data_IF_577236860520
#
_entry.id   IF_577236860520
#
_cell.length_a   1.000
_cell.length_b   1.000
_cell.length_c   1.000
_cell.angle_alpha   90.00
_cell.angle_beta   90.00
_cell.angle_gamma   90.00
#
_symmetry.space_group_name_H-M   'P 1'
#
loop_
_entity.id
_entity.type
_entity.pdbx_description
1 polymer ?
#
# COMPACT_ATOMS: atom_id res chain seq x y z
N UNK A 1 14.32 -21.67 20.21
CA UNK A 1 13.09 -21.95 19.54
C UNK A 1 12.05 -20.72 19.61
N UNK A 2 12.74 -19.50 20.02
CA UNK A 2 12.54 -17.93 19.50
C UNK A 2 13.45 -16.88 18.60
N UNK A 3 14.00 -17.53 17.73
CA UNK A 3 15.01 -16.94 17.23
C UNK A 3 14.68 -15.61 15.90
N UNK A 4 13.22 -15.57 15.97
CA UNK A 4 12.37 -14.98 14.76
C UNK A 4 11.38 -14.18 14.93
N UNK A 5 11.29 -14.16 16.39
CA UNK A 5 9.78 -13.54 16.69
C UNK A 5 10.01 -11.55 16.02
N UNK A 6 10.75 -11.30 15.91
CA UNK A 6 11.33 -9.84 14.79
C UNK A 6 10.86 -10.05 13.37
N UNK A 7 11.18 -10.97 12.84
CA UNK A 7 10.97 -11.35 11.59
C UNK A 7 9.67 -11.36 11.46
N UNK A 8 8.41 -11.62 11.63
CA UNK A 8 7.33 -12.08 11.64
C UNK A 8 6.50 -11.12 12.80
N UNK A 9 6.55 -10.18 13.27
CA UNK A 9 5.28 -9.60 13.82
C UNK A 9 4.52 -9.58 13.49
N UNK A 10 3.32 -9.68 14.87
CA UNK A 10 2.37 -9.51 14.30
C UNK A 10 1.21 -8.80 13.74
N UNK A 11 2.12 -7.64 14.22
CA UNK A 11 1.48 -6.15 13.28
C UNK A 11 2.74 -5.28 12.63
N UNK A 12 2.37 -4.74 11.53
CA UNK A 12 4.01 -4.40 10.81
C UNK A 12 3.86 -2.35 11.41
N UNK A 13 4.55 -2.61 12.47
CA UNK A 13 4.56 -1.26 13.58
C UNK A 13 5.66 -0.42 12.80
N UNK A 14 6.27 -0.25 11.61
CA UNK A 14 7.15 0.30 10.76
C UNK A 14 6.97 0.64 9.40
N UNK A 15 7.20 1.55 8.79
CA UNK A 15 7.16 1.71 7.78
C UNK A 15 8.66 0.92 7.41
N UNK A 16 8.43 0.48 5.42
CA UNK A 16 9.63 -0.15 5.44
C UNK A 16 10.83 0.94 5.77
N UNK A 17 11.87 -0.05 6.84
CA UNK A 17 13.16 0.46 7.16
C UNK A 17 13.60 1.55 6.15
N UNK A 18 14.10 2.16 6.62
CA UNK A 18 15.11 3.50 5.38
C UNK A 18 16.34 2.41 4.85
N UNK A 19 15.71 2.18 3.51
CA UNK A 19 16.46 1.27 2.57
C UNK A 19 17.68 2.45 1.85
N UNK A 20 18.45 2.09 2.05
CA UNK A 20 19.45 2.77 1.13
C UNK A 20 19.56 2.88 -0.13
N UNK A 21 18.06 2.17 -0.34
CA UNK A 21 18.17 2.36 -2.19
C UNK A 21 16.72 2.63 -2.29
N UNK A 22 16.14 3.76 -2.96
CA UNK A 22 15.05 4.12 -3.22
C UNK A 22 14.63 3.47 -4.64
N UNK A 23 13.10 2.71 -4.24
CA UNK A 23 12.30 1.67 -4.90
C UNK A 23 12.30 2.59 -6.34
N UNK A 24 12.93 2.54 -7.44
CA UNK A 24 12.19 3.12 -8.75
C UNK A 24 11.74 1.76 -9.13
N UNK A 25 10.57 2.37 -9.86
CA UNK A 25 9.93 1.45 -10.90
C UNK A 25 9.91 1.91 -12.27
N UNK A 26 10.66 1.08 -12.85
CA UNK A 26 11.48 1.23 -14.25
C UNK A 26 10.27 0.88 -15.72
N UNK A 27 9.65 1.87 -16.31
CA UNK A 27 8.37 1.70 -17.11
C UNK A 27 9.35 1.13 -18.48
N UNK A 28 8.64 0.37 -19.20
CA UNK A 28 8.88 -0.08 -20.82
C UNK A 28 8.92 1.27 -21.73
N UNK A 29 9.69 0.96 -22.89
CA UNK A 29 9.51 2.24 -23.53
C UNK A 29 8.49 2.26 -24.69
N UNK A 30 7.98 3.21 -24.49
CA UNK A 30 5.95 2.97 -24.97
C UNK A 30 4.91 2.97 -23.72
N UNK A 31 5.49 2.49 -22.62
CA UNK A 31 4.10 2.55 -21.49
C UNK A 31 3.39 4.00 -21.27
N UNK A 32 2.13 3.67 -21.20
CA UNK A 32 0.93 5.29 -20.93
C UNK A 32 0.63 4.44 -19.95
N UNK A 33 0.50 5.68 -19.17
CA UNK A 33 -0.77 5.48 -18.02
C UNK A 33 -2.14 4.72 -18.04
N UNK A 34 -2.82 3.57 -17.45
CA UNK A 34 -3.93 3.32 -17.62
C UNK A 34 -4.52 3.43 -16.05
N UNK A 35 -5.81 4.87 -16.66
CA UNK A 35 -7.19 4.86 -15.49
C UNK A 35 -8.35 3.78 -15.98
N UNK A 36 -8.35 3.09 -14.43
CA UNK A 36 -9.78 2.10 -15.13
C UNK A 36 -10.73 2.39 -14.12
N UNK A 37 -11.79 2.26 -14.21
CA UNK A 37 -12.73 2.62 -12.99
C UNK A 37 -12.52 1.40 -11.76
N UNK A 38 -12.70 1.73 -10.65
CA UNK A 38 -12.56 0.50 -9.35
C UNK A 38 -13.82 -0.38 -9.99
N UNK A 39 -13.77 -1.56 -9.16
CA UNK A 39 -14.62 -2.90 -9.23
C UNK A 39 -15.87 -2.18 -8.52
N UNK A 40 -16.92 -2.45 -8.59
CA UNK A 40 -18.25 -2.46 -8.09
C UNK A 40 -17.92 -3.66 -6.62
N UNK A 41 -18.34 -2.59 -5.55
CA UNK A 41 -18.37 -2.95 -4.21
C UNK A 41 -19.81 -3.22 -3.94
N UNK A 42 -20.37 -3.68 -2.99
CA UNK A 42 -21.29 -3.88 -2.21
C UNK A 42 -21.37 -2.65 -1.33
N UNK A 43 -22.07 -2.46 0.04
CA UNK A 43 -22.14 -1.85 0.87
C UNK A 43 -21.10 -2.46 2.36
N UNK A 44 -21.10 -3.18 2.07
CA UNK A 44 -20.76 -3.82 3.31
C UNK A 44 -18.75 -3.82 3.04
N UNK A 45 -18.72 -4.26 1.66
CA UNK A 45 -17.09 -4.34 1.33
C UNK A 45 -16.75 -2.80 1.52
N UNK A 46 -17.43 -1.71 0.88
CA UNK A 46 -16.84 -0.28 0.59
C UNK A 46 -16.96 0.09 2.29
N UNK A 47 -17.51 -0.62 3.41
CA UNK A 47 -17.40 -0.04 4.97
C UNK A 47 -16.06 -1.02 4.92
N UNK A 48 -15.61 -1.89 5.17
CA UNK A 48 -14.36 -2.35 5.57
C UNK A 48 -13.05 -1.93 4.58
N UNK A 49 -13.67 -1.67 3.18
CA UNK A 49 -12.14 -1.47 2.46
C UNK A 49 -12.27 0.10 3.32
N UNK A 50 -13.04 0.84 3.83
CA UNK A 50 -12.52 2.88 3.92
C UNK A 50 -11.81 2.37 5.79
N UNK A 51 -12.73 1.42 6.52
CA UNK A 51 -11.66 1.24 7.45
C UNK A 51 -10.19 0.64 7.59
N UNK A 52 -9.77 -0.36 6.67
CA UNK A 52 -8.24 -0.65 6.49
C UNK A 52 -7.67 0.68 5.37
N UNK A 53 -8.28 1.40 4.51
CA UNK A 53 -7.70 2.43 4.29
C UNK A 53 -7.08 3.68 5.65
N UNK A 54 -7.90 3.79 6.08
CA UNK A 54 -7.99 4.90 7.65
C UNK A 54 -6.87 3.98 8.24
N UNK A 55 -6.78 3.03 8.72
CA UNK A 55 -5.56 2.13 9.19
C UNK A 55 -4.39 2.56 8.31
N UNK A 56 -4.15 2.25 7.51
CA UNK A 56 -3.19 2.52 6.29
C UNK A 56 -2.26 3.95 6.17
N UNK A 57 -3.50 5.01 6.06
CA UNK A 57 -3.05 5.85 6.09
C UNK A 57 -2.56 6.38 7.94
N UNK A 58 -3.13 5.86 9.09
CA UNK A 58 -2.49 5.93 10.33
C UNK A 58 -1.08 5.52 10.60
N UNK A 59 -0.89 4.80 9.75
CA UNK A 59 0.25 3.71 9.78
C UNK A 59 1.19 4.37 8.67
N UNK A 60 1.04 5.55 7.85
CA UNK A 60 1.51 6.43 7.09
C UNK A 60 2.00 5.18 5.87
N UNK A 61 1.68 4.18 5.35
CA UNK A 61 2.21 3.47 4.56
C UNK A 61 1.62 3.95 2.71
N UNK A 62 0.41 4.77 3.07
CA UNK A 62 -0.28 5.74 1.85
C UNK A 62 -0.35 6.68 2.31
N UNK A 63 -0.67 7.66 1.48
CA UNK A 63 -0.89 9.11 1.29
C UNK A 63 -1.65 9.45 -0.47
N UNK A 64 -3.05 10.28 0.19
CA UNK A 64 -3.56 11.36 -1.38
C UNK A 64 -2.96 10.97 -2.03
N UNK A 65 -3.16 10.84 -3.79
CA UNK A 65 -2.48 11.14 -4.32
C UNK A 65 -3.34 11.75 -5.72
N UNK A 66 -2.88 12.32 -6.85
CA UNK A 66 -3.40 13.00 -8.11
C UNK A 66 -2.95 12.02 -9.10
N UNK A 67 -2.89 10.98 -9.36
CA UNK A 67 -2.37 10.13 -10.20
C UNK A 67 -2.92 10.03 -11.77
N UNK A 68 -2.43 10.19 -12.71
CA UNK A 68 -2.54 9.73 -14.55
C UNK A 68 -2.94 8.49 -14.30
N UNK A 69 -2.71 7.83 -13.82
CA UNK A 69 -2.95 6.24 -13.84
C UNK A 69 -3.59 5.49 -12.71
#
# INVERSE_FOLDING_TARGET
MNEFLDVFPDDITSLLPEREIEFSIDLVSGAQPISVAPYRMSSVELRELKTQLEELLRKHFIRPSVSPW
#
